data_IF_476714014345
#
_entry.id   IF_476714014345
#
_cell.length_a   1.000
_cell.length_b   1.000
_cell.length_c   1.000
_cell.angle_alpha   90.00
_cell.angle_beta   90.00
_cell.angle_gamma   90.00
#
_symmetry.space_group_name_H-M   'P 1'
#
loop_
_entity.id
_entity.type
_entity.pdbx_description
1 polymer ?
#
# COMPACT_ATOMS: atom_id res chain seq x y z
N UNK A 1 4.38 19.95 -32.27
CA UNK A 1 5.57 19.58 -31.66
C UNK A 1 4.94 18.66 -30.32
N UNK A 2 5.06 17.15 -30.88
CA UNK A 2 4.96 16.41 -29.68
C UNK A 2 5.86 15.61 -28.79
N UNK A 3 5.86 15.73 -27.83
CA UNK A 3 6.93 15.00 -27.42
C UNK A 3 6.87 13.68 -26.97
N UNK A 4 7.92 13.24 -27.73
CA UNK A 4 7.77 11.27 -27.29
C UNK A 4 8.95 10.94 -26.25
N UNK A 5 8.42 10.82 -25.26
CA UNK A 5 9.41 10.26 -24.33
C UNK A 5 9.98 8.99 -24.10
N UNK A 6 11.59 9.04 -24.70
CA UNK A 6 11.80 7.64 -24.75
C UNK A 6 11.09 6.62 -23.05
N UNK A 7 11.02 5.14 -23.26
CA UNK A 7 10.71 4.18 -22.45
C UNK A 7 11.82 4.73 -21.03
N UNK A 8 13.00 4.64 -21.38
CA UNK A 8 13.76 4.96 -20.63
C UNK A 8 13.91 6.38 -20.06
N UNK A 9 13.43 7.84 -20.60
CA UNK A 9 12.73 9.08 -19.68
C UNK A 9 11.26 8.51 -19.13
N UNK A 10 10.50 7.82 -19.27
CA UNK A 10 9.51 7.58 -18.71
C UNK A 10 9.83 6.94 -17.22
N UNK A 11 10.52 5.80 -17.64
CA UNK A 11 10.50 5.31 -16.69
C UNK A 11 11.64 5.95 -15.38
N UNK A 12 12.22 6.83 -15.42
CA UNK A 12 13.02 8.09 -14.82
C UNK A 12 12.33 8.55 -13.99
N UNK A 13 10.71 9.59 -15.04
CA UNK A 13 10.30 10.43 -14.69
C UNK A 13 9.45 9.48 -13.83
N UNK A 14 9.08 8.02 -13.88
CA UNK A 14 7.89 7.31 -12.74
C UNK A 14 9.04 7.30 -11.11
N UNK A 15 10.56 6.60 -11.58
CA UNK A 15 10.83 6.47 -10.43
C UNK A 15 11.23 8.07 -9.49
N UNK A 16 11.22 9.18 -10.09
CA UNK A 16 11.21 10.50 -9.62
C UNK A 16 10.12 10.98 -9.00
N UNK A 17 8.87 10.57 -9.07
CA UNK A 17 7.49 10.58 -9.16
C UNK A 17 7.30 9.43 -7.58
N UNK A 18 7.43 8.17 -7.71
CA UNK A 18 7.69 7.37 -6.93
C UNK A 18 8.58 7.66 -5.48
N UNK A 19 9.47 8.60 -5.45
CA UNK A 19 10.48 8.59 -4.61
C UNK A 19 9.63 9.76 -4.01
N UNK A 20 9.39 10.44 -4.92
CA UNK A 20 8.48 12.05 -4.21
C UNK A 20 6.92 11.52 -3.55
N UNK A 21 6.33 10.57 -3.64
CA UNK A 21 5.25 9.95 -3.31
C UNK A 21 5.54 9.49 -1.69
N UNK A 22 7.04 8.40 -1.76
CA UNK A 22 7.20 8.26 -0.91
C UNK A 22 7.35 9.18 0.62
N UNK A 23 8.59 10.19 0.43
CA UNK A 23 8.98 11.29 1.14
C UNK A 23 7.62 11.20 1.68
N UNK A 24 6.95 11.89 0.57
CA UNK A 24 5.51 12.51 1.82
C UNK A 24 4.59 11.62 2.26
N UNK A 25 4.67 10.60 2.04
CA UNK A 25 4.27 9.64 2.74
C UNK A 25 4.73 9.35 3.99
N UNK A 26 6.10 9.30 4.06
CA UNK A 26 6.82 9.21 5.31
C UNK A 26 6.88 10.41 6.19
N UNK A 27 6.54 11.50 5.50
CA UNK A 27 7.12 12.78 6.55
C UNK A 27 5.42 12.99 7.14
N UNK A 28 3.83 12.35 6.59
CA UNK A 28 2.71 12.22 7.25
C UNK A 28 2.82 10.99 8.22
N UNK A 29 3.53 10.28 8.22
CA UNK A 29 3.60 9.11 8.99
C UNK A 29 4.27 9.36 10.59
N UNK A 30 5.11 10.00 10.01
CA UNK A 30 6.41 10.46 11.46
C UNK A 30 5.53 11.77 11.96
N UNK A 31 4.57 12.29 11.21
CA UNK A 31 3.88 13.45 12.17
C UNK A 31 2.76 12.69 12.74
N UNK A 32 2.19 11.87 12.24
CA UNK A 32 1.07 10.95 13.40
C UNK A 32 1.48 10.13 13.86
N UNK A 33 2.64 9.68 13.90
CA UNK A 33 3.35 8.45 14.66
C UNK A 33 4.76 8.75 14.55
N UNK A 34 5.07 9.37 16.00
CA UNK A 34 6.47 10.28 15.88
C UNK A 34 7.32 9.04 16.68
N UNK A 35 6.45 8.29 17.23
CA UNK A 35 7.72 6.79 17.60
C UNK A 35 7.89 6.12 16.85
N UNK A 36 7.40 5.90 15.68
CA UNK A 36 7.86 4.97 14.46
C UNK A 36 9.52 5.13 14.05
N UNK A 37 10.77 4.63 14.22
CA UNK A 37 11.67 4.40 13.47
C UNK A 37 11.99 4.78 12.36
N UNK A 38 12.66 5.87 12.15
CA UNK A 38 12.63 6.49 10.87
C UNK A 38 14.09 5.43 9.66
N UNK A 39 14.98 4.80 10.56
CA UNK A 39 15.81 4.30 10.09
C UNK A 39 15.26 3.14 8.63
N UNK A 40 15.57 2.84 8.05
CA UNK A 40 15.38 2.13 6.81
C UNK A 40 13.83 2.13 6.06
N UNK A 41 12.68 3.11 6.90
CA UNK A 41 11.82 2.78 6.53
C UNK A 41 11.09 3.85 5.29
N UNK A 42 12.04 4.65 4.64
CA UNK A 42 11.68 4.59 3.21
C UNK A 42 12.57 3.36 2.33
N UNK A 43 13.32 2.50 3.22
CA UNK A 43 13.51 1.78 1.55
C UNK A 43 12.21 0.58 1.53
N UNK A 44 11.92 0.71 3.05
CA UNK A 44 10.62 -0.53 3.57
C UNK A 44 9.75 -0.02 2.34
N UNK A 45 9.39 1.23 2.62
CA UNK A 45 7.89 2.24 1.74
C UNK A 45 8.19 2.29 0.71
N UNK A 46 9.45 1.88 0.01
CA UNK A 46 9.32 2.06 -1.35
C UNK A 46 9.55 0.70 -1.73
N UNK A 47 9.92 -0.38 -1.51
CA UNK A 47 9.09 -1.85 -1.21
C UNK A 47 8.25 -2.04 -0.86
N UNK A 48 7.22 -1.37 -0.26
CA UNK A 48 5.90 -1.84 -0.07
C UNK A 48 5.23 -0.71 -1.25
N UNK A 49 5.29 0.17 -1.95
CA UNK A 49 5.09 0.82 -2.58
C UNK A 49 4.95 -0.01 -3.74
N UNK A 50 6.38 -0.31 -4.65
CA UNK A 50 5.93 -1.83 -5.65
C UNK A 50 5.74 -3.12 -5.81
N UNK A 51 5.49 -3.67 -4.17
CA UNK A 51 4.44 -4.97 -4.25
C UNK A 51 2.72 -3.85 -4.48
N UNK A 52 2.66 -3.48 -3.76
CA UNK A 52 0.89 -2.47 -3.86
C UNK A 52 0.64 -2.00 -5.22
N UNK A 53 1.17 -1.76 -6.13
CA UNK A 53 1.44 -1.54 -7.71
C UNK A 53 1.41 -3.08 -8.02
N UNK A 54 2.06 -4.10 -7.80
CA UNK A 54 2.19 -5.57 -8.33
C UNK A 54 0.97 -5.84 -7.97
N UNK A 55 0.15 -5.65 -7.20
CA UNK A 55 -0.93 -6.38 -6.59
C UNK A 55 -2.24 -5.35 -7.45
N UNK A 56 -2.19 -4.66 -8.48
CA UNK A 56 -2.79 -3.77 -9.34
C UNK A 56 -3.35 -3.18 -8.44
N UNK A 57 -2.72 -2.10 -7.66
CA UNK A 57 -3.31 -0.95 -6.92
C UNK A 57 -2.94 -0.03 -7.22
N UNK A 58 -3.95 1.00 -7.54
CA UNK A 58 -3.15 2.26 -8.74
C UNK A 58 -4.00 3.71 -7.95
N UNK A 59 -4.62 3.51 -7.20
CA UNK A 59 -4.87 5.32 -6.32
C UNK A 59 -4.58 5.47 -5.13
N UNK A 60 -4.07 6.63 -5.23
CA UNK A 60 -3.11 7.34 -4.40
C UNK A 60 -3.45 6.96 -2.87
N UNK A 61 -5.35 7.04 -2.18
CA UNK A 61 -5.54 7.19 -1.58
C UNK A 61 -5.49 5.48 -0.87
N UNK A 62 -5.66 4.59 -1.72
CA UNK A 62 -5.52 3.51 -1.55
C UNK A 62 -3.29 2.96 -1.08
N UNK A 63 -3.22 3.71 -2.19
CA UNK A 63 -1.85 3.53 -1.48
C UNK A 63 -1.01 3.91 -0.61
N UNK A 64 -1.87 5.04 -0.14
CA UNK A 64 -0.97 5.67 1.15
C UNK A 64 -1.75 4.90 2.47
N UNK A 65 -2.67 4.45 2.30
CA UNK A 65 -3.58 3.50 3.20
C UNK A 65 -2.41 2.07 3.32
N UNK A 66 -1.68 1.94 2.11
CA UNK A 66 -1.12 0.50 2.34
C UNK A 66 0.39 0.59 2.50
N UNK A 67 0.97 2.03 2.55
CA UNK A 67 2.19 2.43 2.76
C UNK A 67 1.87 2.89 4.52
N UNK A 68 1.13 3.21 5.07
CA UNK A 68 0.83 3.71 6.14
C UNK A 68 0.61 1.94 7.09
N UNK A 69 -0.20 1.62 6.71
CA UNK A 69 -0.48 -0.04 6.99
C UNK A 69 0.94 -0.35 7.08
N UNK A 70 2.17 -0.25 5.97
CA UNK A 70 3.38 -1.09 6.43
C UNK A 70 4.42 -0.13 7.36
N UNK A 71 3.85 0.89 7.51
CA UNK A 71 4.72 1.37 8.41
C UNK A 71 4.26 1.24 10.13
N UNK A 72 2.87 0.61 10.47
CA UNK A 72 2.52 0.63 11.75
C UNK A 72 2.71 -1.29 11.35
N UNK A 73 2.71 -1.79 10.60
CA UNK A 73 2.45 -3.57 10.73
C UNK A 73 3.27 -3.97 9.67
N UNK A 74 4.77 -4.09 10.17
CA UNK A 74 5.25 -4.40 9.27
C UNK A 74 5.26 -5.40 8.47
N UNK A 75 5.59 -5.71 7.34
CA UNK A 75 4.92 -6.97 6.48
C UNK A 75 3.92 -7.87 5.92
N UNK A 76 2.79 -6.93 6.49
CA UNK A 76 1.42 -7.13 6.58
C UNK A 76 0.61 -7.87 4.78
N UNK A 77 1.34 -7.10 4.18
CA UNK A 77 1.12 -7.99 2.95
C UNK A 77 2.00 -9.11 2.38
N UNK A 78 2.50 -9.22 3.14
CA UNK A 78 3.32 -10.85 3.23
C UNK A 78 2.12 -12.22 3.85
N UNK A 79 1.42 -11.54 4.17
CA UNK A 79 0.14 -12.65 5.02
C UNK A 79 -0.48 -13.27 3.76
N UNK A 80 -0.75 -14.56 3.53
CA UNK A 80 -1.42 -15.29 3.08
C UNK A 80 -2.79 -15.07 2.87
N UNK A 81 -3.28 -14.37 3.77
CA UNK A 81 -4.45 -13.68 4.30
C UNK A 81 -5.45 -12.54 3.51
N UNK A 82 -4.04 -11.75 3.15
CA UNK A 82 -3.98 -11.11 2.27
C UNK A 82 -4.16 -10.94 0.34
N UNK A 83 -2.91 -11.86 0.35
CA UNK A 83 -2.99 -12.64 -0.86
C UNK A 83 -4.00 -12.89 -1.63
N UNK A 84 -5.03 -14.11 -0.45
CA UNK A 84 -6.13 -14.58 -0.94
C UNK A 84 -7.25 -13.86 -1.14
N UNK A 85 -7.08 -12.44 -0.40
CA UNK A 85 -8.02 -11.46 -0.41
C UNK A 85 -8.02 -10.75 -1.90
N UNK A 86 -6.80 -10.16 -2.18
CA UNK A 86 -6.75 -9.66 -3.70
C UNK A 86 -7.01 -10.38 -4.96
N UNK A 87 -6.93 -12.07 -4.67
CA UNK A 87 -7.07 -13.19 -6.02
C UNK A 87 -8.67 -13.46 -5.91
N UNK A 88 -9.45 -12.49 -5.18
CA UNK A 88 -10.86 -12.88 -5.54
C UNK A 88 -11.27 -12.43 -6.82
N UNK A 89 -12.01 -13.35 -7.50
CA UNK A 89 -12.54 -12.42 -8.96
C UNK A 89 -13.71 -11.33 -8.33
N UNK A 90 -13.87 -10.96 -9.50
CA UNK A 90 -15.32 -9.94 -9.37
C UNK A 90 -14.85 -8.12 -9.03
N UNK A 91 -13.85 -8.11 -8.52
CA UNK A 91 -13.83 -6.66 -8.52
C UNK A 91 -12.59 -6.07 -8.35
N UNK A 92 -12.39 -4.29 -8.97
CA UNK A 92 -11.04 -3.74 -9.06
C UNK A 92 -10.09 -4.29 -7.90
N UNK A 93 -8.55 -4.34 -8.56
CA UNK A 93 -7.69 -4.52 -7.01
C UNK A 93 -8.03 -3.38 -5.71
N UNK A 94 -7.96 -2.04 -6.31
CA UNK A 94 -8.01 -1.08 -5.35
C UNK A 94 -9.20 -1.25 -4.64
N UNK A 95 -10.74 -1.68 -5.24
CA UNK A 95 -11.80 -1.90 -4.10
C UNK A 95 -11.72 -3.09 -3.32
N UNK A 96 -11.19 -3.98 -3.95
CA UNK A 96 -10.44 -4.89 -3.20
C UNK A 96 -9.76 -4.71 -2.19
N UNK A 97 -8.30 -4.41 -1.96
CA UNK A 97 -7.99 -3.55 -0.82
C UNK A 97 -8.52 -2.69 0.44
N UNK A 98 -9.43 -2.11 -0.53
CA UNK A 98 -10.00 -1.01 0.53
C UNK A 98 -11.19 -1.73 1.48
N UNK A 99 -12.12 -2.88 0.42
CA UNK A 99 -12.88 -3.75 1.60
C UNK A 99 -11.90 -4.52 2.70
N UNK A 100 -10.63 -5.12 2.04
CA UNK A 100 -9.70 -5.58 3.35
C UNK A 100 -9.14 -4.65 4.28
N UNK A 101 -9.24 -3.40 4.16
CA UNK A 101 -8.62 -2.22 5.06
C UNK A 101 -9.99 -2.49 6.16
N UNK A 102 -11.18 -2.04 5.68
CA UNK A 102 -12.59 -1.90 6.09
C UNK A 102 -12.69 -3.11 7.42
N UNK A 103 -12.79 -4.39 6.26
CA UNK A 103 -12.73 -5.66 7.32
C UNK A 103 -11.71 -5.62 8.48
N UNK A 104 -10.62 -5.32 8.03
CA UNK A 104 -9.03 -5.62 9.30
C UNK A 104 -10.02 -4.18 10.38
N UNK A 105 -10.25 -3.20 9.69
CA UNK A 105 -10.80 -2.21 10.98
C UNK A 105 -11.47 -2.43 11.71
N UNK A 106 -12.63 -3.64 10.85
CA UNK A 106 -13.33 -3.89 11.91
C UNK A 106 -13.35 -5.07 12.86
N UNK A 107 -12.45 -5.76 12.36
CA UNK A 107 -12.09 -6.50 13.49
C UNK A 107 -11.29 -6.08 14.75
N UNK A 108 -10.31 -5.18 14.83
CA UNK A 108 -10.02 -4.69 15.69
C UNK A 108 -10.61 -4.16 16.33
N UNK A 109 -11.47 -3.47 16.18
CA UNK A 109 -12.66 -2.80 17.14
C UNK A 109 -13.56 -3.84 17.75
N UNK A 110 -14.20 -4.51 17.02
CA UNK A 110 -15.16 -5.72 17.59
C UNK A 110 -14.81 -7.22 17.87
N UNK A 111 -13.15 -7.51 17.57
CA UNK A 111 -13.15 -8.78 18.05
C UNK A 111 -12.91 -9.20 16.39
N UNK A 112 -12.30 -10.85 16.41
CA UNK A 112 -12.57 -11.54 15.14
C UNK A 112 -13.65 -12.05 15.12
N UNK A 113 -14.27 -11.90 13.80
CA UNK A 113 -16.12 -11.97 13.63
C UNK A 113 -15.94 -13.26 13.36
N UNK A 114 -16.89 -14.26 13.94
CA UNK A 114 -17.53 -15.32 13.99
C UNK A 114 -17.50 -15.89 12.48
N UNK A 115 -16.20 -17.02 12.31
CA UNK A 115 -15.92 -17.55 11.49
C UNK A 115 -17.46 -18.44 11.16
N UNK A 116 -17.93 -18.54 10.02
CA UNK A 116 -19.02 -18.99 9.52
C UNK A 116 -18.61 -20.14 8.89
N UNK A 117 -18.03 -21.09 10.07
CA UNK A 117 -17.96 -22.42 8.90
C UNK A 117 -19.31 -22.77 8.12
N UNK A 118 -19.41 -22.69 6.83
CA UNK A 118 -20.06 -23.83 5.60
C UNK A 118 -19.91 -25.15 5.62
#
# INVERSE_FOLDING_TARGET
MELELTPQQVEGLCAIDAKGFVQTVKQDILRDYPGIASAGLTERLAAALAQARALGIEEDENLVDFLRTEALVPGFYKQPGLRRWMEKPGRPADQRFHDFMQVMRWQLRHGPAPQKTE
#
